data_IF_801872113707
#
_entry.id   IF_801872113707
#
_cell.length_a   1.000
_cell.length_b   1.000
_cell.length_c   1.000
_cell.angle_alpha   90.00
_cell.angle_beta   90.00
_cell.angle_gamma   90.00
#
_symmetry.space_group_name_H-M   'P 1'
#
loop_
_entity.id
_entity.type
_entity.pdbx_description
1 polymer ?
#
# COMPACT_ATOMS: atom_id res chain seq x y z
N UNK A 1 -1.35 11.80 40.02
CA UNK A 1 -1.96 11.27 39.48
C UNK A 1 -0.89 11.65 38.96
N UNK A 2 0.04 10.47 38.10
CA UNK A 2 1.08 10.56 36.90
C UNK A 2 0.96 11.25 35.92
N UNK A 3 1.89 12.60 35.61
CA UNK A 3 1.29 13.57 34.49
C UNK A 3 1.90 13.62 33.03
N UNK A 4 1.69 12.09 32.74
CA UNK A 4 2.72 11.28 31.49
C UNK A 4 1.69 12.22 30.69
N UNK A 5 2.07 13.02 29.30
CA UNK A 5 1.36 13.65 28.15
C UNK A 5 2.22 13.03 27.24
N UNK A 6 0.87 13.36 25.92
CA UNK A 6 1.88 12.47 24.52
C UNK A 6 1.53 14.04 23.83
N UNK A 7 2.69 14.41 23.10
CA UNK A 7 2.23 15.69 22.82
C UNK A 7 2.51 15.11 20.90
N UNK A 8 1.60 15.22 19.73
CA UNK A 8 2.31 15.58 18.45
C UNK A 8 2.17 16.42 18.04
N UNK A 9 3.21 16.23 16.65
CA UNK A 9 3.55 17.41 16.67
C UNK A 9 3.52 17.52 14.88
N UNK A 10 2.65 18.31 13.99
CA UNK A 10 2.33 17.97 12.87
C UNK A 10 3.30 18.19 11.90
N UNK A 11 4.22 19.09 11.83
CA UNK A 11 5.18 20.07 11.63
C UNK A 11 6.74 18.82 11.44
N UNK A 12 6.62 17.99 12.37
CA UNK A 12 8.13 16.79 12.58
C UNK A 12 6.88 15.52 11.73
N UNK A 13 6.00 15.75 11.59
CA UNK A 13 5.10 14.38 10.16
C UNK A 13 5.41 14.99 8.79
N UNK A 14 5.08 16.13 8.92
CA UNK A 14 5.39 16.64 7.28
C UNK A 14 7.23 16.43 6.83
N UNK A 15 7.79 17.10 7.83
CA UNK A 15 9.21 17.03 7.70
C UNK A 15 9.88 15.43 7.52
N UNK A 16 9.04 14.36 7.92
CA UNK A 16 9.67 13.14 7.90
C UNK A 16 8.92 12.77 6.28
N UNK A 17 7.97 12.96 6.33
CA UNK A 17 7.18 12.82 4.85
C UNK A 17 7.64 13.65 3.64
N UNK A 18 8.76 14.74 4.15
CA UNK A 18 9.45 15.00 3.14
C UNK A 18 11.03 14.54 2.78
N UNK A 19 11.07 14.33 3.85
CA UNK A 19 12.45 13.29 4.41
C UNK A 19 12.37 12.14 3.04
N UNK A 20 10.98 11.18 3.76
CA UNK A 20 10.79 9.96 2.87
C UNK A 20 10.60 10.79 1.26
N UNK A 21 10.14 11.40 0.93
CA UNK A 21 9.85 11.62 -0.96
C UNK A 21 11.32 12.07 -1.40
N UNK A 22 12.23 12.74 -0.28
CA UNK A 22 13.46 12.93 -1.09
C UNK A 22 14.57 11.63 -1.50
N UNK A 23 14.59 10.95 -0.21
CA UNK A 23 15.44 9.82 -0.64
C UNK A 23 14.14 8.87 -1.57
N UNK A 24 12.97 8.54 -1.80
CA UNK A 24 12.52 7.83 -2.94
C UNK A 24 12.69 8.31 -4.01
N UNK A 25 13.89 9.42 -4.53
CA UNK A 25 14.37 9.69 -5.63
C UNK A 25 13.57 9.77 -7.22
N UNK A 26 12.56 9.92 -6.67
CA UNK A 26 11.21 10.54 -7.93
C UNK A 26 10.04 9.40 -8.19
N UNK A 27 9.96 8.50 -7.12
CA UNK A 27 8.93 7.40 -6.68
C UNK A 27 7.99 8.05 -6.05
N UNK A 28 6.47 7.24 -6.23
CA UNK A 28 5.40 7.82 -5.22
C UNK A 28 5.89 7.49 -4.08
N UNK A 29 5.21 8.42 -2.99
CA UNK A 29 5.33 7.97 -1.67
C UNK A 29 4.25 7.50 -1.04
N UNK A 30 3.22 6.62 -0.49
CA UNK A 30 2.28 6.80 0.15
C UNK A 30 2.69 6.70 1.97
N UNK A 31 1.95 7.42 2.58
CA UNK A 31 2.11 7.48 3.66
C UNK A 31 1.27 6.53 4.39
N UNK A 32 1.51 5.15 5.04
CA UNK A 32 0.73 4.83 5.81
C UNK A 32 0.21 5.65 7.24
N UNK A 33 -1.01 5.30 7.11
CA UNK A 33 -1.83 6.52 8.42
C UNK A 33 -2.38 5.40 9.35
N UNK A 34 -2.93 4.06 8.98
CA UNK A 34 -3.60 2.85 9.45
C UNK A 34 -3.45 3.11 10.75
N UNK A 35 -4.03 2.28 11.57
CA UNK A 35 -4.32 1.79 13.26
C UNK A 35 -3.96 3.95 13.69
N UNK A 36 -5.14 4.34 13.38
CA UNK A 36 -5.50 5.87 14.20
C UNK A 36 -3.97 6.67 13.84
N UNK A 37 -3.29 6.55 12.36
CA UNK A 37 -2.10 7.11 12.26
C UNK A 37 -0.97 6.80 13.18
N UNK A 38 -0.96 5.43 13.46
CA UNK A 38 0.08 4.43 14.63
C UNK A 38 -0.13 5.35 16.09
N UNK A 39 -1.37 5.77 16.22
CA UNK A 39 -1.73 6.26 17.59
C UNK A 39 -1.15 8.01 17.61
N UNK A 40 -1.15 8.82 16.46
CA UNK A 40 -1.10 10.20 16.24
C UNK A 40 -2.02 10.24 15.96
N UNK A 41 -3.26 9.94 15.39
CA UNK A 41 -4.57 10.34 15.49
C UNK A 41 -4.82 10.11 13.48
N UNK A 42 -5.84 9.25 13.10
CA UNK A 42 -5.67 9.01 11.65
C UNK A 42 -5.66 10.28 10.78
N UNK A 43 -6.92 11.48 11.30
CA UNK A 43 -6.65 13.01 10.24
C UNK A 43 -5.37 13.99 10.82
N UNK A 44 -5.04 13.75 11.56
CA UNK A 44 -4.11 14.90 12.01
C UNK A 44 -2.94 14.45 11.93
N UNK A 45 -2.27 13.11 11.54
CA UNK A 45 -1.61 12.61 10.51
C UNK A 45 -1.85 13.08 9.17
N UNK A 46 -2.81 12.58 8.47
CA UNK A 46 -3.48 12.44 6.99
C UNK A 46 -3.02 14.27 6.94
N UNK A 47 -3.22 14.94 7.49
CA UNK A 47 -3.57 16.53 7.05
C UNK A 47 -2.22 16.94 7.10
N UNK A 48 -1.47 16.56 8.38
CA UNK A 48 -0.12 17.30 8.28
C UNK A 48 0.81 16.90 7.41
N UNK A 49 0.66 15.69 6.62
CA UNK A 49 1.83 15.15 5.47
C UNK A 49 0.82 15.59 3.83
N UNK A 50 -0.51 15.57 3.90
CA UNK A 50 -0.83 15.66 2.47
C UNK A 50 -0.77 16.31 1.43
N UNK A 51 0.41 17.50 2.05
CA UNK A 51 1.47 18.12 0.89
C UNK A 51 2.88 18.07 0.45
N UNK A 52 3.17 16.34 1.00
CA UNK A 52 4.21 16.27 0.82
C UNK A 52 4.41 14.84 0.52
N UNK A 53 3.16 14.04 0.26
CA UNK A 53 2.96 12.85 -0.30
C UNK A 53 2.18 12.56 -1.30
N UNK A 54 2.39 11.44 -1.92
CA UNK A 54 1.34 11.34 -3.46
C UNK A 54 0.28 10.61 -3.18
N UNK A 55 -0.03 9.97 -1.93
CA UNK A 55 -1.24 9.05 -1.40
C UNK A 55 -0.71 9.01 0.31
N UNK A 56 -1.77 8.01 0.64
CA UNK A 56 -2.26 7.28 1.88
C UNK A 56 -2.30 6.26 1.85
N UNK A 57 -1.71 5.22 3.13
CA UNK A 57 -2.39 4.19 2.83
C UNK A 57 -3.11 3.66 4.12
N UNK A 58 -4.01 3.03 3.99
CA UNK A 58 -4.58 2.58 5.14
C UNK A 58 -4.61 0.89 5.51
N UNK A 59 -5.42 0.51 6.60
CA UNK A 59 -5.57 -0.76 6.57
C UNK A 59 -7.07 -1.58 6.46
N UNK A 60 -7.91 -0.79 6.58
CA UNK A 60 -9.63 -0.93 6.00
C UNK A 60 -10.32 0.30 5.71
N UNK A 61 -11.26 -0.03 5.22
CA UNK A 61 -12.68 0.71 4.13
C UNK A 61 -12.78 1.99 5.37
N UNK A 62 -13.09 1.60 6.89
CA UNK A 62 -13.61 2.71 7.52
C UNK A 62 -12.64 3.84 8.03
N UNK A 63 -11.36 3.51 8.00
CA UNK A 63 -10.30 4.42 7.91
C UNK A 63 -9.91 5.15 6.56
N UNK A 64 -10.47 4.56 5.42
CA UNK A 64 -10.64 5.25 4.10
C UNK A 64 -11.31 6.11 4.21
N UNK A 65 -12.57 5.85 4.93
CA UNK A 65 -14.24 6.90 4.58
C UNK A 65 -13.87 8.27 5.37
N UNK A 66 -13.13 7.65 6.26
CA UNK A 66 -13.06 9.22 7.58
C UNK A 66 -11.87 10.12 6.63
N UNK A 67 -10.84 9.30 6.42
CA UNK A 67 -10.06 10.51 5.52
C UNK A 67 -10.33 10.93 4.40
N UNK A 68 -11.76 10.53 3.48
CA UNK A 68 -12.65 11.21 2.67
C UNK A 68 -13.24 12.27 3.47
N UNK A 69 -14.01 11.72 4.38
CA UNK A 69 -14.66 13.14 4.68
C UNK A 69 -14.20 14.23 5.82
N UNK A 70 -12.82 13.89 6.34
CA UNK A 70 -12.32 15.17 6.55
C UNK A 70 -11.54 15.77 5.35
N UNK A 71 -11.69 15.51 4.04
CA UNK A 71 -11.61 16.32 3.16
C UNK A 71 -9.71 15.88 2.48
N UNK A 72 -9.43 14.44 2.84
CA UNK A 72 -8.75 14.07 2.16
C UNK A 72 -8.68 14.11 0.78
N UNK A 73 -8.70 14.78 -0.67
CA UNK A 73 -8.87 14.43 -1.71
C UNK A 73 -7.38 13.53 -2.20
N UNK A 74 -6.47 13.68 -2.01
CA UNK A 74 -5.14 12.61 -2.01
C UNK A 74 -5.64 11.20 -3.08
N UNK A 75 -4.93 10.57 -3.61
CA UNK A 75 -5.01 8.71 -3.30
C UNK A 75 -5.14 8.30 -2.15
N UNK A 76 -5.78 7.15 -1.78
CA UNK A 76 -5.93 6.19 -0.71
C UNK A 76 -6.09 5.21 -1.31
N UNK A 77 -4.92 4.16 -0.83
CA UNK A 77 -4.87 2.80 -0.79
C UNK A 77 -5.30 1.84 0.33
N UNK A 78 -6.53 1.22 0.36
CA UNK A 78 -6.65 0.19 1.24
C UNK A 78 -5.81 -1.11 1.14
N UNK A 79 -4.88 -1.36 2.14
CA UNK A 79 -4.07 -2.53 2.44
C UNK A 79 -4.29 -3.93 2.51
N UNK A 80 -5.57 -3.88 2.85
CA UNK A 80 -6.64 -5.32 3.12
C UNK A 80 -7.90 -5.61 1.90
N UNK A 81 -7.67 -4.16 1.49
CA UNK A 81 -8.65 -4.75 0.03
C UNK A 81 -9.77 -4.49 0.86
N UNK A 82 -10.82 -5.26 0.13
CA UNK A 82 -12.29 -5.44 0.78
C UNK A 82 -12.88 -6.75 1.15
N UNK A 83 -13.92 -6.88 1.82
CA UNK A 83 -14.12 -7.89 2.72
C UNK A 83 -15.52 -8.67 2.45
N UNK A 84 -16.17 -7.58 1.03
CA UNK A 84 -17.57 -7.78 0.47
C UNK A 84 -18.06 -7.49 -0.37
N UNK A 85 -19.34 -7.15 -1.11
CA UNK A 85 -19.46 -6.97 -1.93
C UNK A 85 -19.93 -5.46 -1.54
N UNK A 86 -20.09 -4.95 -0.78
CA UNK A 86 -21.25 -3.68 -0.28
C UNK A 86 -19.44 -2.91 -0.19
N UNK A 87 -18.69 -3.59 0.96
CA UNK A 87 -17.08 -2.37 0.94
C UNK A 87 -16.47 -2.56 -0.82
N UNK A 88 -16.61 -3.54 -1.67
CA UNK A 88 -16.35 -2.96 -2.55
C UNK A 88 -17.17 -1.94 -3.79
N UNK A 89 -18.16 -1.49 -3.55
CA UNK A 89 -18.98 -0.81 -4.18
C UNK A 89 -18.29 0.34 -3.36
N UNK A 90 -18.66 0.45 -2.20
CA UNK A 90 -18.27 1.69 -1.44
C UNK A 90 -16.86 1.84 -1.90
N UNK A 91 -15.82 0.98 -1.90
CA UNK A 91 -14.29 1.50 -3.09
C UNK A 91 -14.65 2.20 -4.10
N UNK A 92 -15.47 1.99 -4.90
CA UNK A 92 -15.33 2.50 -6.11
C UNK A 92 -16.71 4.04 -5.93
N UNK A 93 -17.26 4.02 -4.73
CA UNK A 93 -18.17 5.15 -4.50
C UNK A 93 -17.22 6.20 -3.89
N UNK A 94 -15.94 5.81 -3.40
CA UNK A 94 -15.18 6.52 -2.60
C UNK A 94 -13.69 6.82 -3.65
N UNK A 95 -13.60 6.27 -4.98
CA UNK A 95 -12.43 6.42 -5.23
C UNK A 95 -11.32 5.91 -4.93
N UNK A 96 -11.17 4.64 -3.90
CA UNK A 96 -9.80 4.16 -3.29
C UNK A 96 -9.34 3.48 -4.88
N UNK A 97 -8.17 3.02 -4.07
CA UNK A 97 -7.14 2.01 -4.47
C UNK A 97 -7.22 1.14 -3.47
N UNK A 98 -7.11 -0.21 -3.74
CA UNK A 98 -7.50 -1.71 -2.96
C UNK A 98 -6.22 -2.48 -3.71
N UNK A 99 -5.93 -3.11 -2.56
CA UNK A 99 -5.32 -4.20 -2.83
C UNK A 99 -5.99 -5.82 -2.74
N UNK A 100 -5.40 -6.81 -3.62
CA UNK A 100 -5.81 -7.79 -3.83
C UNK A 100 -4.66 -8.84 -3.66
N UNK A 101 -5.10 -9.61 -2.11
CA UNK A 101 -4.25 -10.52 -2.01
C UNK A 101 -4.88 -12.01 -1.65
N UNK A 102 -5.80 -11.91 -2.06
CA UNK A 102 -6.49 -13.66 -2.02
C UNK A 102 -7.13 -13.63 -3.53
N UNK A 103 -7.82 -15.41 -3.64
CA UNK A 103 -8.51 -15.63 -4.24
C UNK A 103 -9.56 -15.25 -4.38
N UNK A 104 -10.30 -15.16 -3.57
CA UNK A 104 -11.79 -15.02 -3.28
C UNK A 104 -12.16 -13.24 -3.71
N UNK A 105 -11.08 -12.27 -3.52
CA UNK A 105 -11.40 -10.96 -4.40
C UNK A 105 -11.01 -10.91 -5.78
N UNK A 106 -10.62 -11.41 -5.82
CA UNK A 106 -10.51 -12.21 -7.56
C UNK A 106 -11.54 -12.46 -8.04
N UNK A 107 -12.38 -13.55 -7.42
CA UNK A 107 -13.45 -13.77 -8.03
C UNK A 107 -14.70 -13.07 -7.55
N UNK A 108 -14.45 -11.88 -6.21
CA UNK A 108 -15.66 -11.29 -6.36
C UNK A 108 -15.43 -10.09 -7.33
N UNK A 109 -14.04 -9.81 -7.75
CA UNK A 109 -14.12 -8.39 -8.89
C UNK A 109 -14.52 -9.60 -10.09
N UNK A 110 -14.36 -10.51 -10.76
CA UNK A 110 -14.58 -11.23 -12.20
C UNK A 110 -16.61 -11.46 -12.10
N UNK A 111 -17.10 -11.34 -10.63
CA UNK A 111 -18.37 -11.74 -10.74
C UNK A 111 -19.12 -10.07 -10.99
N UNK A 112 -18.14 -9.24 -10.66
CA UNK A 112 -19.06 -7.62 -10.49
C UNK A 112 -17.71 -6.81 -10.91
N UNK A 113 -16.91 -7.03 -11.85
CA UNK A 113 -16.10 -5.99 -12.54
C UNK A 113 -16.81 -4.41 -12.63
N UNK A 114 -15.50 -3.90 -12.69
CA UNK A 114 -16.06 -2.19 -12.76
C UNK A 114 -14.67 -1.27 -12.19
N UNK A 115 -15.01 -0.31 -12.41
CA UNK A 115 -13.91 1.02 -12.83
C UNK A 115 -13.03 0.63 -10.91
N UNK A 116 -12.01 0.14 -10.84
CA UNK A 116 -11.15 0.23 -9.83
C UNK A 116 -10.01 0.20 -10.09
N UNK A 117 -9.03 1.08 -9.11
CA UNK A 117 -7.64 0.86 -9.18
C UNK A 117 -6.85 0.14 -8.21
N UNK A 118 -6.52 -0.99 -9.04
CA UNK A 118 -6.39 -2.31 -7.72
C UNK A 118 -4.45 -2.93 -8.20
N UNK A 119 -4.07 -3.20 -6.92
CA UNK A 119 -2.53 -3.78 -6.86
C UNK A 119 -2.80 -5.08 -6.23
N UNK A 120 -1.73 -6.00 -6.53
CA UNK A 120 -2.29 -7.50 -6.89
C UNK A 120 -0.42 -7.52 -5.43
N UNK A 121 -1.04 -7.77 -4.40
CA UNK A 121 -0.59 -8.26 -3.06
C UNK A 121 0.55 -9.55 -3.51
N UNK A 122 2.12 -9.31 -3.14
CA UNK A 122 2.86 -10.66 -3.87
C UNK A 122 3.41 -10.94 -2.68
N UNK A 123 3.35 -12.16 -2.34
CA UNK A 123 3.80 -12.89 -1.25
C UNK A 123 5.06 -13.53 -1.59
N UNK A 124 6.42 -12.68 -1.24
CA UNK A 124 7.24 -12.83 -1.92
C UNK A 124 8.65 -13.62 -0.35
N UNK A 125 7.71 -13.79 0.69
CA UNK A 125 8.48 -14.80 1.71
C UNK A 125 8.14 -14.19 2.99
N UNK A 126 7.19 -13.19 3.25
CA UNK A 126 6.86 -12.27 4.58
C UNK A 126 5.56 -13.31 5.14
N UNK A 127 4.91 -14.19 4.30
CA UNK A 127 4.05 -14.87 4.70
C UNK A 127 3.04 -14.48 5.45
N UNK A 128 2.45 -13.39 5.45
CA UNK A 128 1.57 -12.55 6.19
C UNK A 128 -0.24 -12.61 5.44
N UNK A 129 0.16 -11.68 4.47
CA UNK A 129 -0.99 -11.65 3.19
C UNK A 129 -0.06 -11.66 1.91
N UNK A 130 -0.94 -11.89 0.61
CA UNK A 130 -0.54 -11.86 -0.33
C UNK A 130 -0.42 -12.94 -1.29
N UNK A 131 -0.66 -12.91 -2.20
CA UNK A 131 -0.48 -14.67 -3.38
C UNK A 131 0.89 -14.64 -4.10
N UNK A 132 1.02 -15.93 -4.00
CA UNK A 132 2.06 -17.04 -4.38
C UNK A 132 2.43 -16.21 -6.05
N UNK A 133 3.88 -16.19 -6.54
CA UNK A 133 4.28 -15.73 -7.59
C UNK A 133 2.96 -16.27 -9.06
N UNK A 134 2.89 -17.68 -8.63
CA UNK A 134 1.96 -18.43 -9.26
C UNK A 134 0.55 -18.13 -9.36
N UNK A 135 0.26 -17.71 -8.32
CA UNK A 135 -0.94 -17.78 -8.37
C UNK A 135 -1.24 -15.84 -8.31
N UNK A 136 0.20 -15.37 -8.46
CA UNK A 136 -0.58 -13.26 -8.94
C UNK A 136 -0.84 -13.60 -10.35
N UNK A 137 0.51 -14.67 -11.21
CA UNK A 137 -0.19 -14.69 -12.74
C UNK A 137 -1.32 -15.10 -12.71
N UNK A 138 -1.54 -16.04 -12.93
CA UNK A 138 -3.08 -16.90 -12.70
C UNK A 138 -4.06 -15.59 -12.60
N UNK A 139 -4.22 -14.51 -11.08
CA UNK A 139 -5.12 -13.65 -10.44
C UNK A 139 -4.79 -12.88 -11.53
N UNK A 140 -3.95 -12.16 -12.47
CA UNK A 140 -3.68 -10.75 -13.18
C UNK A 140 -4.51 -11.16 -14.26
N UNK A 141 -4.43 -12.78 -15.06
CA UNK A 141 -5.00 -13.26 -16.16
C UNK A 141 -6.03 -13.29 -16.16
N UNK A 142 -7.38 -13.84 -14.71
CA UNK A 142 -8.08 -13.89 -14.96
C UNK A 142 -9.03 -12.42 -14.32
N UNK A 143 -8.50 -11.13 -14.05
CA UNK A 143 -8.99 -10.46 -13.87
C UNK A 143 -9.08 -9.47 -15.46
N UNK A 144 -7.47 -9.48 -16.13
CA UNK A 144 -7.98 -9.08 -17.24
C UNK A 144 -9.08 -9.84 -18.72
N UNK A 145 -8.96 -11.23 -18.05
CA UNK A 145 -10.08 -11.84 -19.14
C UNK A 145 -12.04 -10.95 -18.60
N UNK A 146 -11.64 -10.13 -17.24
CA UNK A 146 -13.08 -9.61 -17.13
C UNK A 146 -12.48 -8.18 -17.33
N UNK A 147 -12.05 -7.70 -17.92
CA UNK A 147 -11.56 -6.34 -18.27
C UNK A 147 -10.99 -5.23 -17.34
N UNK A 148 -10.46 -5.89 -16.46
CA UNK A 148 -9.59 -5.32 -15.31
C UNK A 148 -8.25 -5.40 -14.96
N UNK A 149 -7.51 -4.38 -15.10
CA UNK A 149 -5.95 -4.90 -14.98
C UNK A 149 -5.51 -4.42 -13.82
N UNK A 150 -4.17 -5.19 -13.22
CA UNK A 150 -3.62 -4.35 -11.82
C UNK A 150 -2.95 -3.05 -12.17
N UNK A 151 -2.73 -2.24 -11.27
CA UNK A 151 -2.49 -0.57 -11.58
C UNK A 151 -0.73 -0.83 -11.01
N UNK A 152 -0.54 -2.42 -10.08
CA UNK A 152 0.82 -2.34 -10.08
C UNK A 152 0.85 -3.83 -9.21
N UNK A 153 2.51 -4.53 -8.67
CA UNK A 153 2.37 -5.02 -7.84
C UNK A 153 2.87 -4.57 -6.36
N UNK A 154 2.73 -5.07 -5.36
CA UNK A 154 3.05 -4.84 -4.72
C UNK A 154 3.54 -6.22 -3.43
N UNK A 155 4.73 -5.58 -2.70
CA UNK A 155 5.52 -6.58 -1.76
C UNK A 155 5.63 -5.77 -0.49
N UNK A 156 6.11 -6.33 0.85
CA UNK A 156 6.35 -6.00 2.08
C UNK A 156 7.69 -7.00 2.29
N UNK A 157 8.61 -5.95 3.22
CA UNK A 157 9.59 -7.01 3.79
C UNK A 157 9.69 -7.12 5.03
N UNK A 158 9.89 -8.66 5.05
CA UNK A 158 9.67 -8.98 6.73
C UNK A 158 11.03 -8.27 7.76
N UNK A 159 12.03 -7.98 7.13
CA UNK A 159 13.00 -7.96 7.73
C UNK A 159 14.24 -6.81 7.28
N UNK A 160 13.82 -5.66 6.83
CA UNK A 160 14.55 -4.48 6.30
C UNK A 160 15.01 -3.84 7.50
N UNK A 161 14.18 -3.88 8.50
CA UNK A 161 14.97 -3.09 9.62
C UNK A 161 16.17 -4.01 10.67
N UNK A 162 16.47 -5.27 10.23
CA UNK A 162 17.52 -5.47 10.52
C UNK A 162 18.52 -6.08 9.16
N UNK A 163 20.06 -5.84 10.12
CA UNK A 163 21.19 -5.72 9.26
C UNK A 163 21.86 -7.06 8.60
N UNK A 164 22.11 -7.23 7.43
CA UNK A 164 22.98 -8.15 6.73
C UNK A 164 22.39 -9.30 6.48
N UNK A 165 20.63 -10.03 6.68
CA UNK A 165 20.13 -10.70 6.63
C UNK A 165 19.99 -11.61 5.53
N UNK A 166 20.08 -10.47 4.20
CA UNK A 166 19.89 -11.00 2.76
C UNK A 166 18.50 -11.42 2.55
N UNK A 167 17.63 -11.50 3.37
CA UNK A 167 16.29 -11.68 3.14
C UNK A 167 15.23 -10.85 2.29
N UNK A 168 15.68 -9.70 2.72
CA UNK A 168 15.14 -7.64 1.84
C UNK A 168 15.69 -8.36 0.41
N UNK A 169 16.61 -8.00 0.14
CA UNK A 169 17.28 -8.53 -1.46
C UNK A 169 16.80 -10.11 -1.98
N UNK A 170 16.71 -11.22 -1.47
CA UNK A 170 15.99 -12.18 -1.78
C UNK A 170 14.17 -11.36 -2.42
N UNK A 171 14.10 -11.09 -1.64
CA UNK A 171 12.10 -10.61 -1.56
C UNK A 171 11.95 -9.81 -2.52
N UNK A 172 13.25 -8.67 -2.95
CA UNK A 172 12.88 -7.32 -3.57
C UNK A 172 13.44 -8.36 -4.76
N UNK A 173 14.16 -9.17 -5.13
CA UNK A 173 14.20 -9.85 -6.74
C UNK A 173 13.15 -10.84 -7.15
N UNK A 174 12.49 -11.47 -6.05
CA UNK A 174 11.17 -12.23 -6.56
C UNK A 174 9.95 -11.43 -6.89
N UNK A 175 9.94 -10.45 -5.95
CA UNK A 175 8.97 -9.03 -6.11
C UNK A 175 9.16 -8.82 -7.69
N UNK A 176 10.42 -8.22 -7.87
CA UNK A 176 10.66 -7.82 -9.02
C UNK A 176 10.23 -8.60 -10.25
N UNK A 177 10.81 -9.75 -10.17
CA UNK A 177 10.77 -10.88 -11.55
C UNK A 177 9.04 -11.09 -11.90
N UNK A 178 8.36 -10.94 -10.70
CA UNK A 178 6.91 -11.29 -10.94
C UNK A 178 6.47 -10.25 -11.64
N UNK A 179 6.08 -9.03 -10.92
CA UNK A 179 6.08 -7.67 -11.30
C UNK A 179 6.31 -7.29 -12.94
N UNK A 180 7.58 -7.62 -12.83
CA UNK A 180 8.20 -7.89 -14.91
C UNK A 180 7.13 -8.70 -15.93
N UNK A 181 7.12 -9.96 -14.79
CA UNK A 181 6.29 -10.90 -15.68
C UNK A 181 4.90 -10.25 -15.69
N UNK A 182 4.21 -9.58 -15.20
CA UNK A 182 3.45 -8.99 -15.25
C UNK A 182 3.22 -7.53 -15.71
N UNK A 183 3.90 -6.82 -16.30
CA UNK A 183 4.12 -5.85 -17.07
C UNK A 183 3.43 -4.38 -16.19
N UNK A 184 3.90 -4.78 -14.71
CA UNK A 184 3.03 -3.60 -13.91
C UNK A 184 4.43 -2.99 -13.13
N UNK A 185 4.04 -1.74 -12.68
CA UNK A 185 5.17 -1.42 -12.01
C UNK A 185 5.12 -1.73 -10.16
N UNK A 186 6.21 -1.81 -9.43
CA UNK A 186 6.10 -2.15 -8.30
C UNK A 186 6.60 -1.35 -6.95
N UNK A 187 5.75 -1.63 -5.86
CA UNK A 187 5.88 -1.02 -4.66
C UNK A 187 6.51 -1.80 -3.48
N UNK A 188 7.57 -1.85 -3.16
CA UNK A 188 7.78 -2.77 -2.32
C UNK A 188 8.37 -2.50 -0.90
N UNK A 189 9.15 -0.82 -0.87
CA UNK A 189 9.80 -0.66 0.40
C UNK A 189 9.19 0.21 1.34
N UNK A 190 9.66 -0.49 2.31
CA UNK A 190 9.29 0.25 3.81
C UNK A 190 9.70 1.15 4.19
N UNK A 191 9.57 1.43 5.28
CA UNK A 191 10.44 2.49 5.81
C UNK A 191 11.79 2.28 5.78
N UNK A 192 12.30 1.20 6.34
CA UNK A 192 13.66 0.59 6.51
C UNK A 192 14.14 0.47 5.54
N UNK A 193 13.83 -0.35 4.63
CA UNK A 193 13.81 -0.21 3.43
C UNK A 193 14.58 0.85 2.21
N UNK A 194 13.74 1.93 2.45
CA UNK A 194 13.26 3.28 1.62
C UNK A 194 14.67 3.60 2.29
N UNK A 195 15.07 3.90 3.55
CA UNK A 195 16.30 4.11 4.37
C UNK A 195 17.97 3.39 3.83
N UNK A 196 17.72 2.32 3.92
CA UNK A 196 18.92 1.29 3.73
C UNK A 196 18.91 0.48 2.27
N UNK A 197 18.13 0.01 1.39
CA UNK A 197 18.25 -0.18 0.72
C UNK A 197 17.50 0.31 -0.65
N UNK A 198 18.83 1.36 -1.01
CA UNK A 198 18.29 2.30 -2.62
C UNK A 198 17.52 1.54 -3.75
N UNK A 199 17.84 0.38 -3.83
CA UNK A 199 17.30 -0.19 -5.11
C UNK A 199 16.28 -0.74 -5.16
N UNK A 200 15.45 -0.67 -4.07
CA UNK A 200 13.89 -1.15 -3.29
C UNK A 200 13.53 0.08 -3.72
N UNK A 201 13.65 1.05 -3.88
CA UNK A 201 12.90 2.20 -4.39
C UNK A 201 12.21 1.90 -5.82
N UNK A 202 10.69 2.18 -5.65
CA UNK A 202 9.87 1.99 -6.76
C UNK A 202 10.58 1.73 -8.27
N UNK A 203 10.54 0.64 -8.90
CA UNK A 203 10.73 0.40 -10.24
C UNK A 203 9.75 0.79 -11.03
N UNK A 204 9.85 1.28 -11.94
CA UNK A 204 9.02 2.02 -12.66
C UNK A 204 8.97 0.95 -13.90
#
# INVERSE_FOLDING_TARGET
>A
MRGTRVEIRPAALAHNARRAKALADGADVFAMVKANGYGHGLTVAAQAMAAEVDGFGVAVLEEARTLREHGIAAPILVAEGFFDRDELLEARALSLEVVVHSPWQVALLRDDPGPLRLWLKLNTGMNRLGLRPDSALQAAEQLAAAGMNPAGGMSHFACADEADDGRTDTQMALAAEVANSLGVPLSAANSAALIRYPHTRAQR
#
